data_IF_955772464139
#
_entry.id   IF_955772464139
#
_cell.length_a   1.000
_cell.length_b   1.000
_cell.length_c   1.000
_cell.angle_alpha   90.00
_cell.angle_beta   90.00
_cell.angle_gamma   90.00
#
_symmetry.space_group_name_H-M   'P 1'
#
loop_
_entity.id
_entity.type
_entity.pdbx_description
1 polymer ?
#
# COMPACT_ATOMS: atom_id res chain seq x y z
N UNK A 1 -20.33 8.38 -0.67
CA UNK A 1 -19.44 7.71 -1.02
C UNK A 1 -18.67 8.19 -0.56
N UNK A 2 -17.77 7.41 0.21
CA UNK A 2 -15.77 7.65 0.50
C UNK A 2 -15.22 7.15 -0.67
N UNK A 3 -14.06 8.21 -0.88
CA UNK A 3 -13.19 7.84 -2.29
C UNK A 3 -11.99 8.06 -1.47
N UNK A 4 -10.74 7.41 -1.41
CA UNK A 4 -9.62 7.56 -1.44
C UNK A 4 -8.40 7.80 -2.63
N UNK A 5 -7.82 9.20 -2.90
CA UNK A 5 -7.05 8.77 -3.82
C UNK A 5 -5.54 9.23 -3.44
N UNK A 6 -4.62 8.62 -4.08
CA UNK A 6 -3.31 8.33 -3.73
C UNK A 6 -2.74 8.52 -5.05
N UNK A 7 -1.80 9.70 -5.10
CA UNK A 7 -0.99 10.07 -6.28
C UNK A 7 0.34 9.72 -5.79
N UNK A 8 1.07 8.94 -6.24
CA UNK A 8 3.43 8.80 -6.25
C UNK A 8 3.41 9.15 -7.26
N UNK A 9 4.43 10.43 -6.77
CA UNK A 9 5.45 11.60 -7.10
C UNK A 9 6.99 11.40 -7.09
N UNK A 10 7.91 11.75 -7.53
CA UNK A 10 9.33 11.59 -6.87
C UNK A 10 10.13 12.50 -8.11
N UNK A 11 11.17 12.53 -7.49
CA UNK A 11 12.18 13.81 -8.16
C UNK A 11 12.71 12.99 -8.75
N UNK A 12 13.15 11.64 -8.91
CA UNK A 12 13.86 10.84 -9.93
C UNK A 12 13.55 10.62 -11.12
N UNK A 13 13.99 9.59 -12.09
CA UNK A 13 13.81 9.73 -13.75
C UNK A 13 12.79 9.24 -13.55
N UNK A 14 11.63 8.30 -12.78
CA UNK A 14 11.35 7.36 -13.18
C UNK A 14 9.90 8.89 -13.34
N UNK A 15 9.48 9.64 -12.95
CA UNK A 15 8.80 11.25 -12.85
C UNK A 15 9.28 11.35 -14.75
N UNK A 16 8.33 11.25 -15.45
CA UNK A 16 8.56 11.82 -16.59
C UNK A 16 8.60 13.57 -16.56
N UNK A 17 7.22 14.40 -16.14
CA UNK A 17 7.55 15.58 -15.78
C UNK A 17 7.82 15.76 -14.83
N UNK A 18 8.51 17.13 -14.10
CA UNK A 18 8.69 17.27 -12.81
C UNK A 18 8.63 18.93 -12.50
N UNK A 19 7.40 19.07 -12.34
CA UNK A 19 6.21 20.31 -12.31
C UNK A 19 5.68 21.39 -10.89
N UNK A 20 5.90 20.52 -9.95
CA UNK A 20 5.79 20.86 -8.91
C UNK A 20 7.24 21.27 -7.71
N UNK A 21 7.00 21.76 -7.24
CA UNK A 21 8.33 22.57 -6.80
C UNK A 21 7.87 22.01 -5.06
N UNK A 22 8.94 21.92 -4.21
CA UNK A 22 8.32 21.61 -3.47
C UNK A 22 10.12 22.02 -2.14
N UNK A 23 9.58 22.40 -1.12
CA UNK A 23 11.01 22.51 0.13
C UNK A 23 10.77 21.40 1.04
N UNK A 24 12.29 20.58 0.71
CA UNK A 24 12.76 19.74 1.38
C UNK A 24 13.73 19.61 1.68
N UNK A 25 14.35 19.17 3.25
CA UNK A 25 15.70 19.37 3.53
C UNK A 25 16.25 20.73 3.31
N UNK A 26 15.14 22.02 3.65
CA UNK A 26 15.95 23.14 2.89
C UNK A 26 16.03 23.13 1.69
N UNK A 27 16.40 22.39 0.48
CA UNK A 27 16.30 22.17 -0.61
C UNK A 27 14.89 22.89 -1.46
N UNK A 28 15.53 23.41 -2.70
CA UNK A 28 13.66 23.44 -3.38
C UNK A 28 14.17 22.63 -4.50
N UNK A 29 13.31 21.42 -4.18
CA UNK A 29 13.04 20.22 -5.09
C UNK A 29 12.21 20.23 -6.27
N UNK A 30 12.12 19.58 -7.94
CA UNK A 30 11.19 19.44 -8.34
C UNK A 30 10.63 17.83 -8.46
N UNK A 31 9.49 17.88 -8.00
CA UNK A 31 8.71 16.58 -8.56
C UNK A 31 7.71 16.62 -9.22
N UNK A 32 7.27 15.11 -9.90
CA UNK A 32 6.44 14.74 -10.80
C UNK A 32 6.05 13.74 -10.62
N UNK A 33 4.31 13.36 -10.86
CA UNK A 33 3.74 12.21 -11.10
C UNK A 33 4.20 11.03 -11.79
N UNK A 34 3.89 9.98 -11.32
CA UNK A 34 4.76 8.62 -11.13
C UNK A 34 3.45 8.08 -11.90
N UNK A 35 2.45 7.81 -10.15
CA UNK A 35 1.05 7.16 -10.87
C UNK A 35 0.15 7.31 -9.69
N UNK A 36 -1.08 7.30 -10.28
CA UNK A 36 -2.15 7.40 -9.34
C UNK A 36 -3.40 6.20 -9.02
N UNK A 37 -3.81 5.76 -8.29
CA UNK A 37 -4.65 5.13 -7.63
C UNK A 37 -6.24 5.89 -6.88
N UNK A 38 -7.29 5.57 -7.37
CA UNK A 38 -8.57 5.89 -7.12
C UNK A 38 -9.27 5.14 -6.69
N UNK A 39 -9.64 4.75 -5.29
CA UNK A 39 -10.48 3.55 -4.65
C UNK A 39 -11.75 4.20 -4.14
N UNK A 40 -13.11 3.91 -4.57
CA UNK A 40 -14.13 3.93 -4.29
C UNK A 40 -14.52 2.82 -3.21
N UNK A 41 -15.33 3.65 -1.96
CA UNK A 41 -16.16 2.50 -1.12
C UNK A 41 -17.72 2.56 -1.03
N UNK A 42 -18.49 1.43 -0.41
CA UNK A 42 -19.27 1.48 -0.19
C UNK A 42 -19.74 2.15 0.82
N UNK A 43 -21.06 1.26 1.73
CA UNK A 43 -21.37 1.97 2.68
C UNK A 43 -20.75 1.33 3.92
N UNK A 44 -20.54 -0.18 3.60
CA UNK A 44 -19.80 -0.95 4.60
C UNK A 44 -18.43 -1.13 4.79
N UNK A 45 -17.59 0.06 3.69
CA UNK A 45 -16.30 0.35 4.08
C UNK A 45 -15.35 -0.60 2.88
N UNK A 46 -16.41 -1.31 1.95
CA UNK A 46 -15.67 -2.37 0.89
C UNK A 46 -15.30 -1.27 0.14
N UNK A 47 -14.57 -1.93 -1.04
CA UNK A 47 -13.71 -1.66 -2.20
C UNK A 47 -15.07 -1.41 -3.11
N UNK A 48 -15.11 -0.84 -3.70
CA UNK A 48 -16.42 -1.34 -5.63
C UNK A 48 -15.62 -1.04 -6.57
N UNK A 49 -14.81 -0.21 -6.29
CA UNK A 49 -14.04 0.04 -7.89
C UNK A 49 -12.69 1.02 -6.86
N UNK A 50 -11.73 0.18 -8.22
CA UNK A 50 -10.02 1.11 -8.26
C UNK A 50 -9.77 1.80 -9.67
N UNK A 51 -9.62 2.54 -9.78
CA UNK A 51 -8.90 3.44 -11.13
C UNK A 51 -7.22 3.36 -11.27
N UNK A 52 -6.26 3.01 -12.05
CA UNK A 52 -5.04 3.70 -11.63
C UNK A 52 -4.94 3.72 -13.14
N UNK A 53 -3.31 4.82 -12.69
CA UNK A 53 -2.64 5.21 -14.05
C UNK A 53 -1.38 5.29 -13.68
N UNK A 54 -0.89 5.26 -14.40
CA UNK A 54 0.98 5.53 -14.58
C UNK A 54 1.42 6.43 -15.29
N UNK A 55 2.40 7.82 -15.24
CA UNK A 55 2.49 7.89 -16.13
C UNK A 55 3.62 9.10 -16.46
N UNK A 56 4.38 7.53 -16.73
CA UNK A 56 6.18 7.23 -17.24
C UNK A 56 5.74 7.19 -18.36
N UNK A 57 7.18 6.96 -19.50
CA UNK A 57 7.04 7.08 -20.54
C UNK A 57 6.33 5.75 -21.34
N UNK A 58 4.84 5.86 -21.53
CA UNK A 58 4.44 5.24 -22.28
C UNK A 58 3.58 4.88 -21.56
N UNK A 59 2.74 5.52 -20.46
CA UNK A 59 1.77 5.38 -19.49
C UNK A 59 0.31 4.95 -19.85
N UNK A 60 0.32 4.06 -18.61
CA UNK A 60 -0.92 3.07 -18.98
C UNK A 60 -2.44 3.12 -17.75
N UNK A 61 -3.06 2.77 -17.84
CA UNK A 61 -3.99 2.73 -16.56
C UNK A 61 -5.21 1.32 -17.12
N UNK A 62 -6.12 1.58 -15.60
CA UNK A 62 -7.04 0.39 -16.05
C UNK A 62 -8.19 0.98 -14.69
N UNK A 63 -9.04 -0.04 -14.48
CA UNK A 63 -10.21 0.22 -14.15
C UNK A 63 -10.84 -1.05 -13.56
N UNK A 64 -10.53 -1.58 -11.89
CA UNK A 64 -11.13 -3.11 -10.98
C UNK A 64 -12.74 -2.96 -10.51
N UNK A 65 -13.51 -3.12 -10.86
CA UNK A 65 -15.00 -2.86 -10.48
C UNK A 65 -14.94 -4.56 -9.40
N UNK A 66 -15.56 -4.39 -8.36
CA UNK A 66 -15.40 -5.73 -7.36
C UNK A 66 -17.26 -5.44 -6.81
N UNK A 67 -17.99 -6.68 -6.80
CA UNK A 67 -18.84 -7.15 -6.77
C UNK A 67 -18.46 -8.93 -5.59
N UNK A 68 -19.55 -8.27 -4.04
CA UNK A 68 -19.46 -9.33 -3.16
C UNK A 68 -20.42 -10.05 -3.06
N UNK A 69 -20.04 -11.29 -2.87
CA UNK A 69 -21.36 -12.49 -2.57
C UNK A 69 -21.07 -12.95 -0.97
N UNK A 70 -21.86 -13.87 -0.65
CA UNK A 70 -21.56 -14.57 0.84
C UNK A 70 -19.82 -14.74 0.91
N UNK A 71 -19.47 -15.55 -0.35
CA UNK A 71 -18.16 -16.52 -0.04
C UNK A 71 -17.40 -16.24 -0.83
N UNK A 72 -17.34 -15.26 -1.88
CA UNK A 72 -16.46 -14.39 -2.98
C UNK A 72 -16.41 -13.04 -2.83
N UNK A 73 -15.32 -12.82 -3.21
CA UNK A 73 -15.22 -11.16 -4.19
C UNK A 73 -15.02 -11.66 -5.38
N UNK A 74 -15.77 -10.77 -6.44
CA UNK A 74 -15.70 -10.70 -7.68
C UNK A 74 -14.80 -9.88 -8.81
N UNK A 75 -14.04 -9.70 -8.76
CA UNK A 75 -12.92 -8.68 -9.28
C UNK A 75 -12.76 -8.85 -11.33
N UNK A 76 -13.51 -7.39 -11.59
CA UNK A 76 -13.74 -7.53 -12.79
C UNK A 76 -12.83 -6.74 -13.28
N UNK A 77 -11.15 -6.71 -14.22
CA UNK A 77 -10.38 -5.89 -14.42
C UNK A 77 -9.98 -5.07 -16.03
N UNK A 78 -10.40 -4.30 -16.21
CA UNK A 78 -10.67 -3.56 -17.87
C UNK A 78 -8.74 -2.77 -17.77
N UNK A 79 -8.01 -3.24 -18.70
CA UNK A 79 -6.55 -2.48 -18.86
C UNK A 79 -6.81 -1.69 -20.10
N UNK A 80 -6.34 -0.91 -20.78
CA UNK A 80 -6.10 -0.24 -21.26
C UNK A 80 -5.39 -1.00 -22.91
N UNK A 81 -5.89 -1.38 -23.36
CA UNK A 81 -5.30 -2.02 -24.73
C UNK A 81 -5.34 -3.10 -24.64
N UNK A 82 -5.90 -4.08 -23.45
CA UNK A 82 -5.74 -5.44 -23.03
C UNK A 82 -7.65 -5.88 -22.74
N UNK A 83 -7.63 -7.48 -23.05
CA UNK A 83 -8.84 -7.90 -22.45
C UNK A 83 -9.45 -8.17 -21.25
N UNK A 84 -10.69 -8.05 -20.86
CA UNK A 84 -10.67 -7.66 -19.80
C UNK A 84 -10.55 -9.08 -19.40
N UNK A 85 -10.55 -9.19 -17.92
CA UNK A 85 -10.22 -10.32 -16.93
C UNK A 85 -11.68 -10.29 -15.90
N UNK A 86 -11.74 -11.53 -15.50
CA UNK A 86 -13.14 -11.72 -14.17
C UNK A 86 -11.91 -12.41 -13.31
N UNK A 87 -11.79 -12.24 -11.97
CA UNK A 87 -10.95 -12.63 -11.04
C UNK A 87 -11.70 -12.97 -9.47
N UNK A 88 -12.68 -14.81 -9.43
CA UNK A 88 -13.35 -15.20 -8.25
C UNK A 88 -12.12 -14.71 -7.24
N UNK A 89 -12.31 -14.27 -6.04
CA UNK A 89 -11.20 -14.32 -4.93
C UNK A 89 -11.96 -15.02 -3.85
N UNK A 90 -11.75 -15.94 -3.17
CA UNK A 90 -12.83 -16.98 -2.61
C UNK A 90 -12.66 -15.90 -0.93
N UNK A 91 -13.76 -16.00 0.17
CA UNK A 91 -13.30 -15.23 1.10
C UNK A 91 -14.07 -16.09 2.39
N UNK A 92 -13.27 -16.10 3.03
CA UNK A 92 -13.38 -16.28 4.79
C UNK A 92 -14.73 -15.81 5.36
N UNK A 93 -14.94 -16.73 6.18
CA UNK A 93 -15.94 -16.13 7.69
C UNK A 93 -15.90 -14.62 8.17
N UNK A 94 -14.93 -13.88 8.08
CA UNK A 94 -14.61 -12.36 8.17
C UNK A 94 -14.81 -11.56 6.91
N UNK A 95 -14.99 -11.82 6.27
CA UNK A 95 -14.96 -11.82 4.75
C UNK A 95 -13.52 -10.95 3.90
N UNK A 96 -12.78 -11.97 4.74
CA UNK A 96 -11.09 -11.81 3.79
C UNK A 96 -11.00 -12.35 2.99
N UNK A 97 -10.20 -12.19 2.14
CA UNK A 97 -9.54 -13.04 1.24
C UNK A 97 -9.02 -14.37 2.05
N UNK A 98 -9.81 -15.55 0.83
CA UNK A 98 -9.21 -17.12 1.40
C UNK A 98 -8.14 -17.47 0.46
N UNK A 99 -7.25 -18.35 0.95
CA UNK A 99 -6.72 -19.36 -0.36
C UNK A 99 -5.86 -19.98 0.37
N UNK A 100 -5.11 -20.88 -0.19
CA UNK A 100 -4.28 -22.16 0.31
C UNK A 100 -3.03 -21.68 1.10
N UNK A 101 -2.27 -21.50 2.22
CA UNK A 101 -1.36 -20.68 2.89
C UNK A 101 -1.28 -19.35 3.04
N UNK A 102 -3.08 -18.61 3.52
CA UNK A 102 -3.44 -17.51 3.79
C UNK A 102 -4.62 -18.05 5.49
N UNK A 103 -3.27 -16.91 6.70
CA UNK A 103 -4.36 -17.09 7.64
C UNK A 103 -4.41 -15.86 8.63
N UNK A 104 -5.45 -15.46 8.75
CA UNK A 104 -5.49 -14.43 9.70
C UNK A 104 -5.86 -14.57 11.03
N UNK A 105 -5.19 -13.98 12.26
CA UNK A 105 -6.00 -13.63 13.70
C UNK A 105 -7.46 -13.56 13.48
N UNK A 106 -7.59 -13.77 14.71
CA UNK A 106 -8.97 -13.15 15.10
C UNK A 106 -9.43 -11.67 15.20
N UNK A 107 -8.64 -11.13 15.07
CA UNK A 107 -9.23 -9.71 14.90
C UNK A 107 -8.86 -9.10 13.57
N UNK A 108 -8.55 -9.93 12.09
CA UNK A 108 -8.37 -9.89 11.14
C UNK A 108 -7.26 -9.36 10.58
N UNK A 109 -5.91 -9.38 11.20
CA UNK A 109 -4.55 -9.14 10.57
C UNK A 109 -4.18 -10.45 10.09
N UNK A 110 -3.72 -10.30 8.88
CA UNK A 110 -2.86 -11.41 8.08
C UNK A 110 -1.68 -11.72 8.95
N UNK A 111 -1.49 -12.97 9.30
CA UNK A 111 -0.36 -13.52 10.25
C UNK A 111 0.49 -14.14 9.28
N UNK A 112 -0.11 -15.02 8.28
CA UNK A 112 0.79 -15.52 7.73
C UNK A 112 0.22 -16.16 6.06
N UNK A 113 1.28 -15.79 5.35
CA UNK A 113 1.10 -16.11 3.70
C UNK A 113 2.11 -17.03 3.31
N UNK A 114 1.89 -18.01 2.90
CA UNK A 114 2.50 -18.99 1.40
C UNK A 114 2.37 -18.38 0.05
N UNK A 115 3.27 -17.80 -0.57
CA UNK A 115 3.72 -18.05 -2.44
C UNK A 115 4.45 -18.41 -2.52
N UNK A 116 4.16 -19.43 -3.06
CA UNK A 116 5.46 -20.27 -3.92
C UNK A 116 5.89 -21.16 -2.69
N UNK A 117 7.71 -20.92 -2.78
CA UNK A 117 8.53 -20.97 -1.94
C UNK A 117 8.82 -20.21 -0.80
N UNK A 118 7.99 -19.14 -0.82
CA UNK A 118 8.20 -18.39 0.40
C UNK A 118 7.17 -18.14 1.25
N UNK A 119 7.05 -18.25 2.52
CA UNK A 119 6.42 -18.02 3.58
C UNK A 119 6.39 -16.47 4.39
N UNK A 120 5.75 -15.56 4.52
CA UNK A 120 5.93 -14.57 4.94
C UNK A 120 5.04 -14.41 6.16
N UNK A 121 5.56 -14.14 7.06
CA UNK A 121 4.88 -13.94 8.72
C UNK A 121 4.84 -12.97 9.03
N UNK A 122 3.95 -12.22 9.53
CA UNK A 122 3.37 -11.18 9.88
C UNK A 122 3.65 -10.84 12.13
N UNK A 123 4.41 -10.26 12.86
CA UNK A 123 3.85 -10.11 14.36
C UNK A 123 3.58 -8.61 14.38
N UNK A 124 2.39 -9.01 15.10
CA UNK A 124 0.98 -7.72 15.59
C UNK A 124 1.50 -7.27 16.94
N UNK A 125 1.36 -5.94 17.29
CA UNK A 125 1.56 -5.62 18.30
C UNK A 125 0.96 -4.41 19.03
N UNK A 126 -0.13 -4.25 20.00
CA UNK A 126 -0.98 -3.15 19.49
C UNK A 126 -1.66 -2.99 18.80
N UNK A 127 -2.43 -3.64 17.77
CA UNK A 127 -3.14 -3.21 16.77
C UNK A 127 -2.00 -3.06 15.64
N UNK A 128 -0.84 -3.33 15.46
CA UNK A 128 0.15 -2.12 14.61
C UNK A 128 1.16 -4.13 14.26
N UNK A 129 1.47 -4.22 12.71
CA UNK A 129 2.71 -4.84 12.30
C UNK A 129 3.38 -4.45 12.80
N UNK A 130 4.59 -4.92 13.90
CA UNK A 130 5.69 -4.53 13.49
C UNK A 130 6.88 -4.86 13.46
N UNK A 131 6.33 -6.51 12.73
CA UNK A 131 7.14 -6.99 12.19
C UNK A 131 6.73 -7.99 10.75
N UNK A 132 7.72 -8.11 9.47
CA UNK A 132 7.49 -8.87 8.45
C UNK A 132 8.75 -9.75 8.77
N UNK A 133 8.32 -10.81 8.46
CA UNK A 133 9.60 -12.07 7.96
C UNK A 133 9.33 -13.04 7.16
N UNK A 134 10.08 -12.57 5.50
CA UNK A 134 10.10 -13.63 4.56
C UNK A 134 11.03 -14.42 4.77
N UNK A 135 10.84 -15.55 4.63
CA UNK A 135 11.44 -16.61 4.15
C UNK A 135 11.30 -17.93 3.01
N UNK A 136 11.95 -18.36 1.93
CA UNK A 136 12.07 -19.36 1.90
C UNK A 136 12.13 -20.55 2.35
N UNK A 137 11.45 -21.50 2.24
CA UNK A 137 11.63 -23.29 2.09
C UNK A 137 12.86 -23.83 1.69
N UNK A 138 13.60 -23.01 0.76
CA UNK A 138 15.02 -23.96 0.32
C UNK A 138 15.60 -23.89 1.37
N UNK A 139 16.54 -24.89 1.40
CA UNK A 139 17.79 -25.00 2.63
C UNK A 139 18.78 -23.70 2.35
N UNK A 140 18.98 -23.38 3.74
CA UNK A 140 20.06 -22.48 3.72
C UNK A 140 19.57 -20.93 3.33
N UNK A 141 18.52 -20.87 2.85
CA UNK A 141 17.66 -19.96 2.75
C UNK A 141 17.94 -18.45 3.67
N UNK A 142 18.34 -17.11 3.06
CA UNK A 142 18.25 -15.59 3.84
C UNK A 142 16.97 -15.60 4.37
N UNK A 143 16.67 -14.97 5.50
CA UNK A 143 15.51 -14.73 5.91
C UNK A 143 15.71 -13.06 5.95
N UNK A 144 14.31 -12.53 4.88
CA UNK A 144 14.08 -11.14 4.71
C UNK A 144 13.62 -10.55 6.07
N UNK A 145 13.67 -9.50 6.73
CA UNK A 145 12.83 -8.56 7.83
C UNK A 145 12.71 -7.51 7.81
N UNK A 146 11.72 -7.17 7.88
CA UNK A 146 11.29 -5.70 7.83
C UNK A 146 10.27 -5.50 9.22
N UNK A 147 11.22 -4.60 9.76
CA UNK A 147 10.08 -3.91 11.15
C UNK A 147 9.70 -2.37 11.01
N UNK A 148 8.82 -2.44 11.24
CA UNK A 148 8.32 -0.66 11.51
C UNK A 148 8.45 -0.29 12.98
N UNK A 149 8.34 1.27 13.03
CA UNK A 149 8.33 2.13 13.98
C UNK A 149 7.11 3.22 13.45
N UNK A 150 6.02 3.36 14.74
CA UNK A 150 5.14 3.96 14.50
C UNK A 150 5.47 5.33 15.37
N UNK A 151 4.24 6.27 14.70
CA UNK A 151 3.53 7.21 15.65
C UNK A 151 2.20 6.95 16.25
N UNK A 152 2.78 6.73 17.79
CA UNK A 152 1.28 6.05 18.34
C UNK A 152 0.38 7.25 18.47
N UNK A 153 0.47 8.61 18.37
CA UNK A 153 -0.19 9.54 18.23
C UNK A 153 -1.13 9.75 17.26
N UNK A 154 -0.94 9.15 15.97
CA UNK A 154 -1.12 9.24 14.67
C UNK A 154 -1.92 8.17 14.11
N UNK A 155 -3.78 8.17 13.44
CA UNK A 155 -4.15 7.21 12.85
C UNK A 155 -3.46 6.74 11.63
N UNK A 156 -3.04 5.46 10.93
CA UNK A 156 -3.06 5.66 9.99
C UNK A 156 -3.83 6.00 9.10
N UNK A 157 -3.32 5.99 7.62
CA UNK A 157 -4.28 5.80 6.50
C UNK A 157 -5.61 4.70 6.25
N UNK A 158 -6.40 5.45 5.49
CA UNK A 158 -7.20 3.96 4.98
C UNK A 158 -6.89 3.12 4.45
N UNK A 159 -7.27 2.12 4.82
CA UNK A 159 -6.91 0.94 3.92
C UNK A 159 -7.35 0.73 2.52
N UNK A 160 -6.76 0.74 1.48
CA UNK A 160 -7.14 0.63 0.06
C UNK A 160 -7.60 -0.91 -0.37
N UNK A 161 -7.00 -1.88 0.24
CA UNK A 161 -7.74 -3.38 0.12
C UNK A 161 -8.07 -3.97 1.33
N UNK A 162 -9.27 -3.56 1.92
CA UNK A 162 -10.07 -3.80 2.97
C UNK A 162 -10.07 -5.71 3.14
N UNK A 163 -10.63 -6.23 2.16
CA UNK A 163 -11.01 -7.68 1.89
C UNK A 163 -9.39 -8.65 1.70
N UNK A 164 -8.39 -7.78 1.71
CA UNK A 164 -6.86 -8.64 2.04
C UNK A 164 -6.50 -8.78 3.81
N UNK A 165 -7.16 -7.72 4.47
CA UNK A 165 -6.96 -7.83 6.09
C UNK A 165 -6.71 -6.83 6.56
N UNK A 166 -6.47 -6.11 7.70
CA UNK A 166 -6.39 -5.25 8.79
C UNK A 166 -5.25 -4.54 8.26
N UNK A 167 -5.11 -3.23 8.61
CA UNK A 167 -3.66 -2.45 8.28
C UNK A 167 -3.18 -2.11 9.52
N UNK A 168 -1.90 -2.02 9.70
CA UNK A 168 -1.35 -0.91 10.82
C UNK A 168 -2.80 0.08 11.56
N UNK A 169 -2.57 0.32 13.09
CA UNK A 169 -3.64 1.43 13.24
C UNK A 169 -3.05 2.51 13.12
N UNK A 170 -1.46 3.04 13.61
CA UNK A 170 -0.88 3.72 13.22
C UNK A 170 0.35 4.21 12.11
N UNK A 171 0.29 5.22 11.97
CA UNK A 171 1.09 6.24 10.80
C UNK A 171 2.55 5.24 11.09
N UNK A 172 3.01 4.38 10.00
CA UNK A 172 4.25 4.33 10.30
C UNK A 172 5.52 5.60 9.87
N UNK A 173 6.91 5.26 10.80
CA UNK A 173 7.68 6.84 10.26
C UNK A 173 8.56 6.46 10.59
N UNK A 174 9.28 4.81 10.00
CA UNK A 174 10.47 4.51 9.76
C UNK A 174 10.32 3.12 9.57
N UNK A 175 11.17 2.53 8.70
CA UNK A 175 11.27 0.98 8.04
C UNK A 175 12.49 0.85 7.95
N UNK A 176 12.91 -0.23 8.91
CA UNK A 176 14.57 -1.08 8.78
C UNK A 176 14.49 -2.62 8.01
N UNK A 177 14.84 -2.57 7.17
CA UNK A 177 15.05 -3.74 6.43
C UNK A 177 16.44 -4.78 6.14
N UNK A 178 16.47 -5.63 6.67
CA UNK A 178 17.40 -6.68 6.86
C UNK A 178 17.19 -7.99 6.13
N UNK A 179 18.55 -8.11 5.43
CA UNK A 179 18.69 -10.03 4.94
C UNK A 179 19.08 -11.08 5.60
N UNK A 180 19.84 -10.15 6.99
CA UNK A 180 20.30 -11.28 8.03
C UNK A 180 22.08 -10.56 7.71
N UNK A 181 22.44 -9.97 6.24
CA UNK A 181 23.75 -9.71 6.42
C UNK A 181 23.94 -8.45 5.89
N UNK A 182 22.64 -7.73 5.03
CA UNK A 182 23.07 -6.21 5.04
C UNK A 182 21.84 -5.51 5.77
N UNK A 183 21.43 -4.57 6.58
CA UNK A 183 20.96 -3.62 6.91
C UNK A 183 20.37 -2.33 6.02
N UNK A 184 19.11 -1.61 6.17
CA UNK A 184 18.81 -0.30 5.53
C UNK A 184 17.77 0.23 5.72
N UNK A 185 17.88 1.50 6.44
CA UNK A 185 16.31 1.94 6.66
C UNK A 185 16.27 3.20 6.37
N UNK A 186 14.98 3.41 5.96
CA UNK A 186 14.41 4.93 5.63
C UNK A 186 13.57 5.22 6.11
N UNK A 187 13.44 6.64 7.04
CA UNK A 187 12.44 7.48 7.33
C UNK A 187 11.11 8.15 6.83
N UNK A 188 9.63 7.85 7.12
CA UNK A 188 8.77 9.25 6.35
C UNK A 188 8.62 10.02 7.23
N UNK A 189 8.17 11.08 6.57
CA UNK A 189 8.00 12.62 7.35
C UNK A 189 6.17 12.74 6.45
N UNK A 190 5.88 13.34 7.16
CA UNK A 190 4.19 13.26 6.92
C UNK A 190 3.75 15.13 7.03
N UNK A 191 3.07 15.45 6.17
CA UNK A 191 2.57 16.74 6.11
C UNK A 191 1.48 16.86 6.18
N UNK A 192 0.23 16.94 7.07
CA UNK A 192 -1.05 17.19 7.24
C UNK A 192 -1.75 18.67 6.84
N UNK A 193 -2.42 18.64 6.10
CA UNK A 193 -3.22 19.66 4.92
C UNK A 193 -4.29 19.58 5.60
N UNK A 194 -5.36 19.55 6.53
CA UNK A 194 -6.62 18.89 7.07
C UNK A 194 -8.07 20.15 6.34
N UNK A 195 -6.79 21.35 6.38
CA UNK A 195 -8.25 22.43 5.06
C UNK A 195 -8.48 21.69 3.41
N UNK A 196 -7.63 20.63 3.05
CA UNK A 196 -8.11 20.12 1.50
C UNK A 196 -7.86 18.53 1.71
N UNK A 197 -7.77 17.88 3.12
CA UNK A 197 -8.25 16.67 3.27
C UNK A 197 -7.09 15.98 2.46
N UNK A 198 -5.78 16.52 2.52
CA UNK A 198 -4.68 16.10 2.16
C UNK A 198 -3.62 15.89 3.25
N UNK A 199 -2.92 14.07 3.05
CA UNK A 199 -2.12 14.01 3.90
C UNK A 199 -0.87 13.59 2.56
N UNK A 200 0.09 14.01 3.03
CA UNK A 200 1.10 13.90 2.14
C UNK A 200 2.44 12.67 2.44
N UNK A 201 3.06 12.32 2.30
CA UNK A 201 3.84 11.45 2.81
C UNK A 201 5.17 11.83 2.02
N UNK A 202 6.46 12.12 3.11
CA UNK A 202 8.05 11.70 1.85
C UNK A 202 8.26 10.99 2.48
N UNK A 203 9.58 10.58 1.53
CA UNK A 203 10.50 8.99 1.83
C UNK A 203 11.90 9.80 1.45
N UNK A 204 12.64 10.03 1.92
CA UNK A 204 14.65 10.08 0.99
C UNK A 204 15.15 9.02 0.70
N UNK A 205 15.31 8.55 -0.39
CA UNK A 205 16.32 7.28 -0.65
C UNK A 205 18.03 7.80 -0.53
N UNK A 206 18.21 6.87 -0.07
CA UNK A 206 20.30 6.73 0.10
C UNK A 206 20.70 7.79 -1.39
N UNK A 207 20.71 7.61 -2.00
CA UNK A 207 21.18 8.67 -3.52
C UNK A 207 20.12 9.79 -3.70
N UNK A 208 19.67 10.58 -2.71
CA UNK A 208 19.17 11.80 -2.40
C UNK A 208 17.94 11.90 -2.91
N UNK A 209 17.68 11.11 -3.67
CA UNK A 209 16.10 11.18 -4.12
C UNK A 209 14.88 11.45 -3.36
N UNK A 210 13.49 11.74 -3.96
CA UNK A 210 12.49 11.87 -2.86
C UNK A 210 11.37 11.04 -3.44
N UNK A 211 10.86 10.01 -2.93
CA UNK A 211 9.50 9.50 -3.07
C UNK A 211 8.24 10.69 -2.56
N UNK A 212 7.62 10.89 -3.14
CA UNK A 212 6.29 11.71 -2.28
C UNK A 212 5.03 11.02 -2.84
N UNK A 213 4.10 10.77 -1.34
CA UNK A 213 2.92 10.01 -1.48
C UNK A 213 1.56 11.46 -1.16
N UNK A 214 0.77 11.47 -2.07
CA UNK A 214 -0.34 12.38 -1.60
C UNK A 214 -1.32 11.26 -1.31
N UNK A 215 -2.01 11.48 -0.35
CA UNK A 215 -3.10 10.56 0.40
C UNK A 215 -4.37 11.40 0.16
N UNK A 216 -5.53 11.95 -0.86
CA UNK A 216 -6.64 12.97 -0.59
C UNK A 216 -8.00 11.58 -0.28
N UNK A 217 -9.00 12.52 0.67
CA UNK A 217 -9.84 11.42 1.28
C UNK A 217 -10.95 12.06 1.41
N UNK A 218 -11.87 12.12 0.72
CA UNK A 218 -13.55 12.70 0.97
C UNK A 218 -14.02 12.36 1.95
N UNK A 219 -14.74 13.00 2.79
CA UNK A 219 -15.30 12.46 4.06
C UNK A 219 -16.61 12.21 3.53
N UNK A 220 -17.18 11.45 4.25
CA UNK A 220 -18.91 11.63 4.06
C UNK A 220 -19.75 12.11 4.43
#
# INVERSE_FOLDING_TARGET
MLTLSIENKSSGTDAYSRNEQVMLDGQSILIGKVSSNVYKFDEQNRLIESNWSTYDRGGNGGQDLFEYTADQLIITSTHLGMDNGVHPVPLNKQGLSSGDGIKYDAEGFLIEKVEGEYTTTYTIENGNIVREERKSTLPNSKVYVTLYEYDLTKPNLPNSHPYSGKVSKNLPVKVTNSDGVTTNSYSYSYLFDESKGLTRRYQKYSNGQYSVIDYSITCR
#
